data_IF_237630593839
#
_entry.id   IF_237630593839
#
_cell.length_a   1.000
_cell.length_b   1.000
_cell.length_c   1.000
_cell.angle_alpha   90.00
_cell.angle_beta   90.00
_cell.angle_gamma   90.00
#
_symmetry.space_group_name_H-M   'P 1'
#
loop_
_entity.id
_entity.type
_entity.pdbx_description
1 polymer ?
#
# COMPACT_ATOMS: atom_id res chain seq x y z
N UNK A 1 -1.02 -9.03 -10.64
CA UNK A 1 0.20 -7.69 -10.10
C UNK A 1 0.08 -7.37 -8.51
N UNK A 2 -0.08 -8.55 -7.43
CA UNK A 2 0.22 -7.97 -6.13
C UNK A 2 1.63 -7.93 -5.68
N UNK A 3 2.63 -8.19 -6.26
CA UNK A 3 4.22 -7.95 -6.51
C UNK A 3 4.28 -6.74 -7.06
N UNK A 4 3.71 -6.29 -8.09
CA UNK A 4 3.98 -5.05 -9.09
C UNK A 4 3.21 -3.79 -7.51
N UNK A 5 2.22 -4.05 -6.96
CA UNK A 5 1.70 -3.27 -6.12
C UNK A 5 2.35 -3.00 -5.23
N UNK A 6 2.97 -4.21 -4.25
CA UNK A 6 4.04 -4.34 -3.64
C UNK A 6 5.17 -3.67 -3.56
N UNK A 7 5.46 -2.89 -4.51
CA UNK A 7 6.93 -2.58 -5.43
C UNK A 7 6.41 -1.08 -5.14
N UNK A 8 5.19 -0.81 -5.38
CA UNK A 8 4.53 0.78 -5.20
C UNK A 8 4.18 1.18 -4.07
N UNK A 9 3.91 0.17 -3.06
CA UNK A 9 4.13 0.59 -1.51
C UNK A 9 5.42 0.93 -1.20
N UNK A 10 6.49 -0.37 -1.35
CA UNK A 10 7.84 0.20 -0.89
C UNK A 10 8.44 1.20 -1.36
N UNK A 11 8.41 2.02 -2.31
CA UNK A 11 8.55 2.98 -3.05
C UNK A 11 8.28 4.28 -2.44
N UNK A 12 7.20 3.97 -2.44
CA UNK A 12 6.36 5.36 -1.35
C UNK A 12 6.34 5.40 0.62
N UNK A 13 7.97 4.34 0.68
CA UNK A 13 7.72 4.41 2.42
C UNK A 13 7.00 3.69 3.15
N UNK A 14 5.98 3.01 2.26
CA UNK A 14 4.99 2.17 2.98
C UNK A 14 5.76 0.43 3.39
N UNK A 15 6.29 0.12 4.65
CA UNK A 15 6.47 -1.13 4.67
C UNK A 15 5.36 -1.72 5.17
N UNK A 16 5.29 -3.34 4.45
CA UNK A 16 4.34 -4.48 4.39
C UNK A 16 4.52 -5.74 4.10
N UNK A 17 4.18 -6.46 4.45
CA UNK A 17 4.68 -7.95 4.91
C UNK A 17 4.15 -8.47 3.57
N UNK A 18 4.69 -9.70 2.58
CA UNK A 18 4.47 -9.75 1.80
C UNK A 18 4.05 -11.48 1.89
N UNK A 19 2.87 -12.42 1.44
CA UNK A 19 2.52 -13.33 1.41
C UNK A 19 2.14 -14.13 0.26
N UNK A 20 2.74 -15.47 -0.01
CA UNK A 20 2.54 -15.54 -1.06
C UNK A 20 0.96 -17.08 -0.95
N UNK A 21 0.35 -16.89 -2.00
CA UNK A 21 1.10 -16.52 -3.56
C UNK A 21 0.34 -15.21 -4.27
N UNK A 22 -0.68 -14.10 -3.77
CA UNK A 22 -0.72 -12.70 -3.33
C UNK A 22 -1.37 -12.10 -2.47
N UNK A 23 -0.62 -12.06 -1.54
CA UNK A 23 -1.38 -11.62 -0.47
C UNK A 23 -0.46 -9.98 -0.30
N UNK A 24 -0.99 -8.98 0.25
CA UNK A 24 -0.32 -8.12 1.04
C UNK A 24 -1.06 -7.88 2.54
N UNK A 25 0.01 -7.85 3.69
CA UNK A 25 -0.79 -7.97 4.92
C UNK A 25 -0.33 -6.21 5.05
N UNK A 26 -1.30 -5.33 5.82
CA UNK A 26 -0.99 -3.63 6.41
C UNK A 26 -1.36 -3.94 7.74
N UNK A 27 -0.97 -3.62 8.73
CA UNK A 27 -1.35 -3.36 10.08
C UNK A 27 -0.75 -2.13 10.57
N UNK A 28 -1.97 -1.22 11.00
CA UNK A 28 -1.43 0.48 11.41
C UNK A 28 -1.32 0.12 12.65
N UNK A 29 -0.55 0.91 13.42
CA UNK A 29 -0.87 0.65 15.01
C UNK A 29 -1.20 2.13 15.28
N UNK A 30 -2.44 2.05 16.00
CA UNK A 30 -2.93 3.17 16.82
C UNK A 30 -1.57 4.38 17.45
N UNK A 31 -0.17 3.79 18.05
CA UNK A 31 -0.06 3.89 18.99
C UNK A 31 1.23 4.98 17.58
N UNK A 32 1.82 4.70 16.66
CA UNK A 32 2.38 4.92 15.77
C UNK A 32 2.18 5.87 14.31
N UNK A 33 1.01 5.23 14.43
CA UNK A 33 -0.19 6.04 12.44
C UNK A 33 -1.22 6.61 12.96
N UNK A 34 -1.29 7.85 12.21
CA UNK A 34 -2.39 8.68 12.15
C UNK A 34 -2.92 7.71 11.36
N UNK A 35 -4.71 8.81 11.44
CA UNK A 35 -5.57 8.81 10.25
C UNK A 35 -4.91 9.52 9.06
N UNK A 36 -4.14 10.22 8.71
CA UNK A 36 -3.62 11.04 7.61
C UNK A 36 -3.04 10.00 6.69
N UNK A 37 -2.05 8.79 7.72
CA UNK A 37 -1.02 8.03 7.44
C UNK A 37 -2.09 6.94 6.33
N UNK A 38 -2.91 6.53 7.15
CA UNK A 38 -4.03 5.59 6.01
C UNK A 38 -4.52 5.91 5.44
N UNK A 39 -5.12 7.25 4.86
CA UNK A 39 -5.57 7.92 4.15
C UNK A 39 -4.60 8.10 2.91
N UNK A 40 -3.11 8.86 3.54
CA UNK A 40 -2.63 8.71 2.11
C UNK A 40 -2.06 7.24 1.39
N UNK A 41 -2.01 5.82 2.49
CA UNK A 41 -2.14 4.79 1.83
C UNK A 41 -2.94 4.34 1.11
N UNK A 42 -4.47 4.74 1.30
CA UNK A 42 -5.55 4.61 -0.05
C UNK A 42 -5.48 5.42 -0.93
N UNK A 43 -4.46 6.96 -0.96
CA UNK A 43 -4.20 8.13 -2.00
C UNK A 43 -3.20 6.75 -3.37
N UNK A 44 -2.06 6.09 -2.37
CA UNK A 44 -1.00 5.66 -3.11
C UNK A 44 -1.72 4.57 -4.02
N UNK A 45 -2.88 3.62 -3.43
CA UNK A 45 -3.41 2.61 -4.57
C UNK A 45 -4.30 3.07 -5.26
N UNK A 46 -5.19 4.31 -4.72
CA UNK A 46 -6.35 5.02 -5.63
C UNK A 46 -5.61 5.25 -6.79
N UNK A 47 -3.92 6.47 -6.69
CA UNK A 47 -3.11 6.18 -8.12
C UNK A 47 -2.42 5.42 -8.82
N UNK A 48 -2.60 4.43 -7.98
CA UNK A 48 -2.11 2.94 -9.33
C UNK A 48 -2.93 2.35 -10.12
N UNK A 49 -3.89 2.28 -9.29
CA UNK A 49 -5.06 1.76 -10.49
C UNK A 49 -5.87 3.08 -11.50
N UNK A 50 -5.57 4.02 -11.18
CA UNK A 50 -6.29 5.03 -11.69
C UNK A 50 -5.19 5.49 -13.32
N UNK A 51 -3.93 4.98 -12.96
CA UNK A 51 -2.66 5.18 -13.96
C UNK A 51 -2.99 4.08 -14.62
N UNK A 52 -4.05 3.14 -14.59
CA UNK A 52 -3.71 1.76 -15.74
C UNK A 52 -5.06 2.13 -16.23
N UNK A 53 -5.98 2.53 -16.38
CA UNK A 53 -7.12 2.78 -16.58
C UNK A 53 -7.28 3.75 -17.70
N UNK A 54 -5.67 4.77 -17.95
CA UNK A 54 -5.87 5.04 -19.19
C UNK A 54 -4.95 4.56 -20.24
#
# INVERSE_FOLDING_TARGET
DGKKIFEVLKKNSVIADWREPNVIRIAPVALYNSFEDVWQFGNILRNYFQSKTQ
#
